data_IF_312585109598
#
_entry.id   IF_312585109598
#
_cell.length_a   1.000
_cell.length_b   1.000
_cell.length_c   1.000
_cell.angle_alpha   90.00
_cell.angle_beta   90.00
_cell.angle_gamma   90.00
#
_symmetry.space_group_name_H-M   'P 1'
#
loop_
_entity.id
_entity.type
_entity.pdbx_description
1 polymer ?
#
# COMPACT_ATOMS: atom_id res chain seq x y z
N UNK A 1 9.78 -13.97 8.45
CA UNK A 1 10.32 -12.91 7.62
C UNK A 1 8.96 -12.74 6.46
N UNK A 2 8.42 -11.97 6.82
CA UNK A 2 6.92 -11.08 6.50
C UNK A 2 6.63 -9.72 6.76
N UNK A 3 7.12 -9.51 7.95
CA UNK A 3 6.81 -8.57 9.09
C UNK A 3 8.08 -7.57 8.05
N UNK A 4 9.23 -7.93 7.75
CA UNK A 4 10.41 -7.17 7.28
C UNK A 4 9.77 -6.68 6.37
N UNK A 5 8.98 -7.11 5.05
CA UNK A 5 8.37 -6.38 4.15
C UNK A 5 7.18 -5.50 4.49
N UNK A 6 6.46 -5.69 5.12
CA UNK A 6 5.32 -4.87 5.64
C UNK A 6 6.16 -3.38 6.11
N UNK A 7 7.18 -3.38 7.37
CA UNK A 7 7.58 -2.55 7.54
C UNK A 7 8.09 -1.80 6.63
N UNK A 8 8.89 -2.44 5.69
CA UNK A 8 9.85 -1.70 4.61
C UNK A 8 8.58 -0.98 3.26
N UNK A 9 7.78 -1.67 3.53
CA UNK A 9 6.79 -1.32 2.03
C UNK A 9 5.68 0.22 2.81
N UNK A 10 5.47 -0.27 4.31
CA UNK A 10 4.87 0.88 5.27
C UNK A 10 6.24 2.13 4.93
N UNK A 11 7.30 1.97 5.26
CA UNK A 11 8.43 2.96 5.52
C UNK A 11 8.28 4.19 4.43
N UNK A 12 8.41 2.65 3.17
CA UNK A 12 8.65 3.98 1.74
C UNK A 12 7.09 4.47 1.08
N UNK A 13 6.33 4.10 1.73
CA UNK A 13 4.43 4.56 1.32
C UNK A 13 4.37 5.99 2.35
N UNK A 14 5.29 5.95 3.54
CA UNK A 14 5.28 6.64 4.39
C UNK A 14 6.43 8.13 3.74
N UNK A 15 7.31 7.67 3.37
CA UNK A 15 8.43 8.44 2.74
C UNK A 15 8.30 9.26 1.29
N UNK A 16 7.06 8.53 0.79
CA UNK A 16 6.86 8.63 -0.88
C UNK A 16 5.68 9.87 -0.23
N UNK A 17 4.76 9.83 0.69
CA UNK A 17 3.55 10.43 0.96
C UNK A 17 4.41 11.99 1.09
N UNK A 18 5.54 11.85 1.69
CA UNK A 18 6.08 13.04 2.37
C UNK A 18 6.70 14.11 1.80
N UNK A 19 7.56 13.28 0.65
CA UNK A 19 8.26 13.73 -0.88
C UNK A 19 7.37 13.99 -1.53
N UNK A 20 6.11 13.58 -1.99
CA UNK A 20 4.87 14.03 -2.72
C UNK A 20 4.50 15.09 -1.82
N UNK A 21 4.28 15.81 -0.70
CA UNK A 21 3.59 16.56 -0.12
C UNK A 21 5.01 18.10 -0.15
N UNK A 22 5.96 17.59 0.29
CA UNK A 22 7.33 18.51 0.45
C UNK A 22 7.33 18.83 -1.22
N UNK A 23 7.88 18.14 -1.82
CA UNK A 23 8.42 18.22 -2.99
C UNK A 23 7.99 18.48 -4.11
N UNK A 24 6.22 18.70 -4.17
CA UNK A 24 5.89 18.74 -5.33
C UNK A 24 5.99 19.04 -6.53
N UNK A 25 5.97 18.23 -7.71
CA UNK A 25 7.22 18.93 -8.26
C UNK A 25 6.29 19.20 -9.78
N UNK A 26 7.00 20.85 -10.36
CA UNK A 26 5.68 21.32 -10.77
C UNK A 26 5.96 20.64 -12.42
N UNK A 27 4.55 20.63 -12.61
CA UNK A 27 4.24 19.50 -14.10
C UNK A 27 4.43 20.50 -15.50
N UNK A 28 5.09 21.50 -15.25
CA UNK A 28 5.20 22.39 -16.28
C UNK A 28 6.12 22.33 -16.83
N UNK A 29 7.62 21.63 -15.68
CA UNK A 29 9.15 21.28 -16.47
C UNK A 29 9.25 20.02 -16.68
N UNK A 30 10.08 19.80 -17.51
CA UNK A 30 10.58 18.59 -18.15
C UNK A 30 10.67 17.75 -16.79
N UNK A 31 11.91 18.23 -15.96
CA UNK A 31 12.21 17.68 -14.66
C UNK A 31 11.14 17.24 -13.60
N UNK A 32 10.07 17.97 -13.95
CA UNK A 32 9.03 18.02 -12.60
C UNK A 32 7.96 16.59 -13.20
N UNK A 33 7.67 16.44 -14.45
CA UNK A 33 7.01 15.24 -15.55
C UNK A 33 8.04 14.40 -14.64
N UNK A 34 9.23 14.29 -15.21
CA UNK A 34 10.68 12.56 -14.72
C UNK A 34 9.99 13.13 -13.15
N UNK A 35 9.90 13.56 -11.84
CA UNK A 35 10.08 13.30 -10.85
C UNK A 35 8.85 12.76 -10.60
N UNK A 36 7.60 13.42 -11.36
CA UNK A 36 6.52 12.66 -10.72
C UNK A 36 5.94 11.54 -11.23
N UNK A 37 6.89 11.03 -12.58
CA UNK A 37 6.56 9.68 -13.00
C UNK A 37 7.29 9.09 -11.69
N UNK A 38 8.22 9.01 -12.08
CA UNK A 38 9.12 8.29 -10.16
C UNK A 38 8.49 7.83 -9.36
N UNK A 39 7.85 9.04 -8.71
CA UNK A 39 6.68 9.28 -7.49
C UNK A 39 5.78 7.93 -7.66
N UNK A 40 5.19 7.86 -9.02
CA UNK A 40 3.95 6.95 -9.55
C UNK A 40 4.26 6.08 -9.64
N UNK A 41 5.93 5.72 -9.86
CA UNK A 41 6.41 4.15 -10.30
C UNK A 41 6.83 3.80 -8.69
N UNK A 42 7.34 4.66 -8.16
CA UNK A 42 7.81 4.25 -6.29
C UNK A 42 6.67 4.01 -5.47
N UNK A 43 5.26 4.26 -5.83
CA UNK A 43 4.05 4.28 -4.92
C UNK A 43 3.54 2.85 -5.82
N UNK A 44 3.28 2.45 -7.23
CA UNK A 44 3.35 0.89 -7.67
C UNK A 44 3.97 -0.15 -6.85
N UNK A 45 5.33 0.59 -6.95
CA UNK A 45 5.83 -0.72 -6.18
C UNK A 45 5.81 -0.94 -4.50
N UNK A 46 5.11 0.59 -3.86
CA UNK A 46 4.90 0.23 -2.49
C UNK A 46 3.38 -0.87 -2.69
N UNK A 47 2.91 0.04 -3.54
CA UNK A 47 0.53 -1.34 -3.98
C UNK A 47 1.42 -2.79 -3.82
N UNK A 48 2.46 -2.81 -4.59
CA UNK A 48 2.78 -4.59 -5.09
C UNK A 48 2.84 -5.03 -3.73
N UNK A 49 3.71 -4.34 -2.96
CA UNK A 49 4.96 -4.95 -1.96
C UNK A 49 3.38 -5.30 -0.56
N UNK A 50 2.49 -4.19 -0.80
CA UNK A 50 1.18 -4.57 -0.09
C UNK A 50 0.34 -5.81 -0.51
N UNK A 51 0.59 -5.95 -1.66
CA UNK A 51 -0.70 -6.77 -2.01
C UNK A 51 0.05 -8.19 -2.39
N UNK A 52 1.48 -8.22 -2.61
CA UNK A 52 2.18 -9.53 -2.34
C UNK A 52 2.70 -9.69 -0.37
N UNK A 53 2.55 -8.68 0.16
CA UNK A 53 2.76 -9.36 1.83
C UNK A 53 0.84 -9.55 2.31
N UNK A 54 0.18 -8.55 1.87
CA UNK A 54 -1.44 -9.30 2.35
C UNK A 54 -1.56 -10.52 2.02
N UNK A 55 -1.28 -11.59 2.95
CA UNK A 55 -1.53 -13.26 2.55
C UNK A 55 -3.36 -13.16 2.29
N UNK A 56 -3.89 -13.68 0.95
CA UNK A 56 -5.36 -13.43 0.80
C UNK A 56 -6.43 -13.81 2.39
N UNK A 57 -6.32 -12.62 2.95
CA UNK A 57 -7.35 -12.84 3.91
C UNK A 57 -8.70 -12.65 3.42
N UNK A 58 -9.31 -12.49 2.79
CA UNK A 58 -10.28 -12.41 1.89
C UNK A 58 -10.83 -13.66 1.14
N UNK A 59 -10.39 -15.16 1.15
CA UNK A 59 -11.00 -16.10 1.09
C UNK A 59 -10.62 -17.42 2.24
N UNK A 60 -10.65 -16.75 3.55
CA UNK A 60 -10.96 -17.44 4.63
C UNK A 60 -12.12 -16.69 5.69
N UNK A 61 -12.74 -15.48 5.36
CA UNK A 61 -13.55 -15.26 6.24
C UNK A 61 -15.39 -15.11 5.86
N UNK A 62 -15.59 -16.71 5.20
CA UNK A 62 -17.14 -17.16 5.11
C UNK A 62 -17.86 -18.16 5.54
N UNK A 63 -17.11 -18.90 6.68
CA UNK A 63 -17.88 -19.76 7.08
C UNK A 63 -17.82 -19.43 8.85
N UNK A 64 -17.87 -18.67 9.17
CA UNK A 64 -17.68 -18.31 11.13
C UNK A 64 -18.74 -17.09 11.54
N UNK A 65 -19.68 -16.87 10.94
CA UNK A 65 -20.92 -16.02 10.94
C UNK A 65 -21.94 -16.72 10.76
N UNK A 66 -22.53 -17.90 11.14
CA UNK A 66 -23.92 -18.67 11.03
C UNK A 66 -24.11 -18.73 12.64
N UNK A 67 -24.44 -17.78 13.17
CA UNK A 67 -26.00 -17.43 14.31
C UNK A 67 -25.33 -18.83 15.65
N UNK A 68 -25.11 -18.43 16.85
CA UNK A 68 -25.63 -18.75 17.89
C UNK A 68 -26.66 -17.86 18.07
N UNK A 69 -27.76 -18.67 17.73
CA UNK A 69 -29.53 -18.53 18.65
C UNK A 69 -29.77 -19.93 18.79
N UNK A 70 -30.18 -20.39 20.23
CA UNK A 70 -31.07 -20.96 20.60
C UNK A 70 -30.55 -21.70 21.68
N UNK A 71 -30.82 -21.31 22.88
CA UNK A 71 -31.12 -22.12 24.29
C UNK A 71 -32.38 -22.87 23.70
N UNK A 72 -32.23 -24.15 24.39
CA UNK A 72 -33.85 -24.50 24.76
C UNK A 72 -33.13 -26.32 24.97
#
# INVERSE_FOLDING_TARGET
MKTFNIILSAFTLLATTILLIVDFPNLKTFNGIIYFSLLVVLLLVCVTGIIINTPRLTFKRRHRFGLSFGKH
#
